data_IF_545616312715
#
_entry.id   IF_545616312715
#
_cell.length_a   1.000
_cell.length_b   1.000
_cell.length_c   1.000
_cell.angle_alpha   90.00
_cell.angle_beta   90.00
_cell.angle_gamma   90.00
#
_symmetry.space_group_name_H-M   'P 1'
#
loop_
_entity.id
_entity.type
_entity.pdbx_description
1 polymer ?
#
# COMPACT_ATOMS: atom_id res chain seq x y z
N UNK A 1 -8.73 -19.65 -4.38
CA UNK A 1 -7.52 -19.14 -3.37
C UNK A 1 -6.54 -18.04 -4.03
N UNK A 2 -6.59 -17.23 -3.36
CA UNK A 2 -5.56 -16.15 -3.96
C UNK A 2 -4.08 -16.22 -3.84
N UNK A 3 -3.62 -16.03 -5.01
CA UNK A 3 -2.12 -16.72 -5.34
C UNK A 3 -1.02 -15.59 -5.13
N UNK A 4 -1.48 -14.59 -4.71
CA UNK A 4 -0.51 -13.46 -3.62
C UNK A 4 -0.03 -13.94 -2.92
N UNK A 5 1.16 -13.19 -3.41
CA UNK A 5 2.27 -13.22 -1.84
C UNK A 5 2.71 -12.19 -1.20
N UNK A 6 2.16 -12.41 0.10
CA UNK A 6 1.62 -11.33 1.08
C UNK A 6 2.73 -11.00 1.96
N UNK A 7 3.73 -11.44 1.74
CA UNK A 7 4.94 -11.78 3.00
C UNK A 7 5.91 -10.01 2.85
N UNK A 8 6.19 -9.72 4.24
CA UNK A 8 6.40 -7.91 4.47
C UNK A 8 7.22 -7.95 3.65
N UNK A 9 8.42 -8.54 2.70
CA UNK A 9 9.22 -7.93 1.79
C UNK A 9 8.60 -7.84 0.59
N UNK A 10 7.82 -8.75 0.31
CA UNK A 10 6.96 -8.58 -1.24
C UNK A 10 6.42 -7.09 -1.64
N UNK A 11 5.74 -7.43 -0.11
CA UNK A 11 5.04 -5.73 0.03
C UNK A 11 5.59 -4.72 0.10
N UNK A 12 6.36 -4.71 0.91
CA UNK A 12 7.27 -3.45 0.53
C UNK A 12 8.19 -3.21 -0.82
N UNK A 13 8.15 -4.31 -1.80
CA UNK A 13 8.98 -4.32 -2.88
C UNK A 13 7.57 -3.55 -3.76
N UNK A 14 6.66 -4.16 -3.47
CA UNK A 14 5.28 -3.34 -4.49
C UNK A 14 5.37 -1.86 -4.29
N UNK A 15 5.55 -1.81 -2.61
CA UNK A 15 5.43 -0.19 -2.84
C UNK A 15 6.35 0.64 -3.65
N UNK A 16 7.35 -0.07 -3.35
CA UNK A 16 8.53 0.60 -4.15
C UNK A 16 8.22 0.77 -5.38
N UNK A 17 8.07 -0.29 -6.24
CA UNK A 17 7.85 -0.30 -7.81
C UNK A 17 6.41 0.34 -7.86
N UNK A 18 5.35 0.61 -7.53
CA UNK A 18 4.58 1.17 -8.22
C UNK A 18 3.75 2.32 -7.56
N UNK A 19 4.65 3.33 -6.19
CA UNK A 19 3.90 4.01 -5.65
C UNK A 19 5.05 5.43 -5.66
N UNK A 20 6.60 4.76 -5.96
CA UNK A 20 7.51 5.55 -6.12
C UNK A 20 9.11 5.98 -6.80
N UNK A 21 8.65 4.55 -7.61
CA UNK A 21 9.60 4.12 -9.24
C UNK A 21 8.54 4.55 -10.17
N UNK A 22 8.37 5.74 -10.22
CA UNK A 22 7.63 6.15 -11.44
C UNK A 22 8.38 6.20 -12.91
N UNK A 23 9.57 6.62 -12.75
CA UNK A 23 9.93 5.92 -14.51
C UNK A 23 10.93 4.62 -14.23
N UNK A 24 9.96 4.03 -13.28
CA UNK A 24 10.39 2.39 -13.32
C UNK A 24 12.07 1.56 -13.64
N UNK A 25 13.08 2.66 -12.87
CA UNK A 25 14.25 2.46 -13.06
C UNK A 25 15.37 1.97 -12.18
N UNK A 26 13.84 1.39 -11.06
CA UNK A 26 15.03 0.16 -10.29
C UNK A 26 15.05 1.03 -8.75
N UNK A 27 15.37 2.32 -8.97
CA UNK A 27 15.96 2.92 -8.01
C UNK A 27 14.83 4.07 -7.62
N UNK A 28 14.99 4.55 -6.28
CA UNK A 28 14.13 5.97 -5.43
C UNK A 28 14.68 7.03 -5.76
N UNK A 29 14.40 8.21 -6.91
CA UNK A 29 15.10 9.35 -6.21
C UNK A 29 15.38 10.07 -5.17
N UNK A 30 16.55 10.55 -4.74
CA UNK A 30 16.77 11.80 -3.57
C UNK A 30 15.78 12.68 -3.05
N UNK A 31 15.11 12.84 -4.10
CA UNK A 31 13.61 14.03 -4.26
C UNK A 31 13.01 13.60 -3.40
N UNK A 32 12.44 12.03 -3.35
CA UNK A 32 10.87 11.51 -3.35
C UNK A 32 11.58 11.26 -1.22
N UNK A 33 13.04 10.97 -1.09
CA UNK A 33 13.16 10.44 0.11
C UNK A 33 14.77 11.18 1.03
N UNK A 34 14.73 12.31 0.80
CA UNK A 34 16.03 13.25 1.16
C UNK A 34 16.80 12.94 2.54
N UNK A 35 15.72 12.29 3.48
CA UNK A 35 16.35 11.57 4.62
C UNK A 35 16.52 10.17 4.53
N UNK A 36 16.63 10.09 3.68
CA UNK A 36 16.90 8.26 3.42
C UNK A 36 18.27 8.23 2.67
N UNK A 37 18.21 8.64 1.27
CA UNK A 37 19.55 8.24 0.57
C UNK A 37 20.73 9.24 1.11
N UNK A 38 22.18 8.45 1.26
CA UNK A 38 22.95 8.95 1.30
C UNK A 38 23.61 9.58 0.11
N UNK A 39 23.43 8.93 -0.76
CA UNK A 39 24.03 9.00 -2.19
C UNK A 39 23.02 9.53 -3.29
N UNK A 40 22.40 9.95 -3.02
CA UNK A 40 20.82 10.41 -4.29
C UNK A 40 20.35 9.58 -4.47
N UNK A 41 20.55 8.25 -4.28
CA UNK A 41 19.38 7.40 -4.68
C UNK A 41 19.20 5.86 -4.04
N UNK A 42 17.79 5.62 -3.74
CA UNK A 42 17.37 4.41 -3.03
C UNK A 42 17.22 3.49 -3.30
N UNK A 43 17.98 2.31 -3.43
CA UNK A 43 17.26 0.99 -3.95
C UNK A 43 16.55 0.51 -3.02
N UNK A 44 15.93 -0.93 -3.70
CA UNK A 44 14.67 -1.54 -2.71
C UNK A 44 15.31 -2.14 -1.86
N UNK A 45 16.39 -2.38 -1.47
CA UNK A 45 17.18 -3.37 -0.43
C UNK A 45 17.34 -2.16 0.80
N UNK A 46 17.58 -0.77 0.39
CA UNK A 46 18.00 0.21 1.38
C UNK A 46 16.34 0.95 1.86
N UNK A 47 15.56 0.95 0.57
CA UNK A 47 13.90 1.17 1.05
C UNK A 47 13.87 -0.26 2.71
N UNK A 48 13.21 -1.11 2.08
CA UNK A 48 13.16 -1.88 3.00
C UNK A 48 13.95 -2.17 4.13
N UNK A 49 15.00 -1.54 4.46
CA UNK A 49 15.67 -1.74 5.61
C UNK A 49 15.58 0.16 6.48
N UNK A 50 14.93 0.73 5.65
CA UNK A 50 14.06 2.36 6.22
C UNK A 50 12.73 1.99 6.87
N UNK A 51 12.49 0.74 6.03
CA UNK A 51 10.59 0.47 6.34
C UNK A 51 10.81 -0.05 7.78
N UNK A 52 11.37 -0.90 7.53
CA UNK A 52 12.36 -1.65 8.95
C UNK A 52 11.78 -1.48 10.06
N UNK A 53 12.97 0.06 9.70
CA UNK A 53 13.46 0.63 11.16
C UNK A 53 12.41 1.60 11.28
N UNK A 54 11.61 2.62 10.57
CA UNK A 54 10.96 3.44 10.43
C UNK A 54 9.27 2.83 10.54
N UNK A 55 8.93 2.04 10.19
CA UNK A 55 7.40 1.52 10.36
C UNK A 55 6.98 0.34 10.89
N UNK A 56 7.82 -0.60 10.98
CA UNK A 56 7.58 -2.03 11.78
C UNK A 56 7.16 -1.70 13.06
N UNK A 57 5.98 -2.09 13.65
CA UNK A 57 5.87 -2.12 14.89
C UNK A 57 5.18 -0.25 15.32
N UNK A 58 4.73 0.48 14.35
CA UNK A 58 4.67 1.92 14.38
C UNK A 58 3.33 1.87 13.88
N UNK A 59 2.53 3.11 14.53
CA UNK A 59 1.08 3.18 13.59
C UNK A 59 1.21 4.35 12.68
N UNK A 60 0.17 4.87 11.90
CA UNK A 60 0.50 5.98 10.80
C UNK A 60 0.78 7.09 11.84
N UNK A 61 0.47 7.34 12.58
CA UNK A 61 0.95 8.93 13.30
C UNK A 61 2.66 8.70 13.24
N UNK A 62 3.28 7.62 13.56
CA UNK A 62 4.86 7.18 13.65
C UNK A 62 5.20 7.81 12.78
N UNK A 63 5.01 7.26 11.28
CA UNK A 63 5.92 7.47 10.28
C UNK A 63 6.21 8.46 10.00
N UNK A 64 7.46 8.72 9.03
CA UNK A 64 7.51 9.93 8.71
C UNK A 64 6.72 10.80 7.84
N UNK A 65 6.74 11.78 7.91
CA UNK A 65 5.72 13.11 7.06
C UNK A 65 5.72 12.87 5.60
N UNK A 66 6.91 12.40 5.16
CA UNK A 66 6.98 12.35 3.56
C UNK A 66 5.88 11.01 3.05
N UNK A 67 6.36 10.00 4.02
CA UNK A 67 5.53 8.64 3.94
C UNK A 67 4.18 9.52 4.49
N UNK A 68 3.46 9.30 5.34
CA UNK A 68 2.57 9.97 5.81
C UNK A 68 1.99 10.96 4.72
N UNK A 69 2.39 11.82 3.23
CA UNK A 69 1.64 12.44 2.88
C UNK A 69 1.57 11.81 1.92
N UNK A 70 2.56 11.04 1.02
CA UNK A 70 2.47 9.81 -0.13
C UNK A 70 1.26 9.03 0.02
N UNK A 71 1.33 8.87 1.17
CA UNK A 71 -0.20 7.73 1.61
C UNK A 71 -1.51 8.51 1.72
N UNK A 72 -1.81 9.73 1.81
CA UNK A 72 -2.87 10.40 1.64
C UNK A 72 -3.51 10.88 0.58
N UNK A 73 -2.15 11.31 -0.45
CA UNK A 73 -2.18 11.74 -1.84
C UNK A 73 -2.83 10.33 -2.55
N UNK A 74 -2.32 8.72 -2.15
CA UNK A 74 -2.78 7.98 -2.44
C UNK A 74 -4.06 7.72 -2.82
N UNK A 75 -4.81 7.76 -1.23
CA UNK A 75 -5.95 7.66 -0.97
C UNK A 75 -7.06 8.84 -1.52
N UNK A 76 -6.49 9.55 -1.97
CA UNK A 76 -7.10 11.10 -2.53
C UNK A 76 -7.02 10.38 -3.84
N UNK A 77 -6.29 9.81 -4.95
CA UNK A 77 -6.35 9.36 -6.07
C UNK A 77 -7.17 8.35 -6.19
N UNK A 78 -7.21 7.50 -5.36
CA UNK A 78 -8.37 6.11 -5.57
C UNK A 78 -9.36 6.63 -5.00
N UNK A 79 -9.64 7.44 -4.61
CA UNK A 79 -10.75 7.92 -3.87
C UNK A 79 -11.70 9.34 -5.09
N UNK A 80 -11.77 8.71 -6.29
CA UNK A 80 -12.00 8.93 -7.37
C UNK A 80 -13.15 10.00 -7.64
N UNK A 81 -14.98 9.51 -7.18
CA UNK A 81 -15.62 10.40 -6.93
C UNK A 81 -15.27 11.67 -5.89
N UNK A 82 -14.19 11.81 -4.98
CA UNK A 82 -14.06 12.57 -3.84
C UNK A 82 -15.49 12.49 -2.89
N UNK A 83 -15.75 11.62 -2.55
CA UNK A 83 -16.99 11.03 -1.47
C UNK A 83 -16.33 10.72 -0.21
N UNK A 84 -15.20 10.47 -0.10
CA UNK A 84 -14.37 10.57 1.25
C UNK A 84 -14.33 8.91 1.43
N UNK A 85 -14.99 8.24 0.82
CA UNK A 85 -14.91 6.44 0.90
C UNK A 85 -14.52 6.15 -0.29
N UNK A 86 -13.46 4.76 0.05
CA UNK A 86 -12.87 3.69 -0.88
C UNK A 86 -13.96 2.91 -1.24
N UNK A 87 -14.84 2.84 -2.43
CA UNK A 87 -15.44 2.00 -2.64
C UNK A 87 -14.75 0.61 -3.45
N UNK A 88 -15.93 -0.50 -3.41
CA UNK A 88 -15.79 -1.33 -3.84
C UNK A 88 -15.10 -1.57 -5.61
N UNK A 89 -15.86 -0.23 -6.15
CA UNK A 89 -15.37 -0.48 -7.76
C UNK A 89 -14.41 0.75 -7.81
N UNK A 90 -13.96 1.67 -6.86
CA UNK A 90 -12.49 2.39 -7.11
C UNK A 90 -11.24 1.42 -6.92
N UNK A 91 -11.97 0.25 -6.03
CA UNK A 91 -10.81 -0.17 -5.10
C UNK A 91 -10.46 -1.17 -6.34
N UNK A 92 -11.51 -2.14 -7.31
CA UNK A 92 -11.19 -2.54 -8.90
C UNK A 92 -10.41 -1.45 -9.56
N UNK A 93 -11.00 -0.81 -9.67
CA UNK A 93 -10.22 0.13 -10.77
C UNK A 93 -8.76 0.50 -10.19
N UNK A 94 -8.29 0.80 -8.58
CA UNK A 94 -6.85 0.77 -8.59
C UNK A 94 -6.48 -0.41 -9.00
N UNK A 95 -7.40 -1.57 -8.92
CA UNK A 95 -5.68 -3.02 -8.75
C UNK A 95 -6.12 -3.24 -10.25
N UNK A 96 -7.15 -2.71 -11.27
CA UNK A 96 -6.61 -2.96 -12.90
C UNK A 96 -5.53 -1.79 -13.34
N UNK A 97 -6.17 -0.86 -12.98
CA UNK A 97 -4.56 -0.15 -13.33
C UNK A 97 -3.36 0.07 -13.07
N UNK A 98 -3.32 -0.60 -11.82
CA UNK A 98 -1.40 -1.28 -11.38
C UNK A 98 -0.92 -2.39 -12.03
N UNK A 99 -1.91 -3.23 -12.35
CA UNK A 99 -1.58 -4.93 -12.39
C UNK A 99 -2.39 -5.42 -13.68
N UNK A 100 -1.94 -5.91 -14.13
CA UNK A 100 -3.15 -6.97 -15.22
C UNK A 100 -3.27 -7.88 -14.70
N UNK A 101 -3.99 -7.62 -13.58
CA UNK A 101 -5.42 -8.86 -12.76
C UNK A 101 -6.14 -8.75 -13.37
N UNK A 102 -6.30 -10.10 -14.28
CA UNK A 102 -7.77 -10.79 -14.68
C UNK A 102 -8.83 -11.20 -13.70
N UNK A 103 -8.96 -11.91 -12.58
CA UNK A 103 -9.68 -12.29 -11.76
C UNK A 103 -10.15 -11.31 -10.86
N UNK A 104 -11.51 -10.74 -11.18
CA UNK A 104 -11.90 -9.86 -10.51
C UNK A 104 -12.79 -10.48 -9.22
N UNK A 105 -12.80 -11.40 -9.02
CA UNK A 105 -12.97 -12.28 -7.20
C UNK A 105 -12.29 -12.28 -6.81
N UNK A 106 -11.01 -12.53 -6.86
CA UNK A 106 -9.89 -12.29 -6.29
C UNK A 106 -9.56 -10.72 -5.99
N UNK A 107 -9.90 -10.32 -6.52
CA UNK A 107 -9.93 -8.91 -6.13
C UNK A 107 -10.64 -8.61 -4.92
N UNK A 108 -12.39 -8.83 -5.19
CA UNK A 108 -13.41 -8.24 -4.40
C UNK A 108 -12.81 -9.53 -3.15
N UNK A 109 -12.54 -10.72 -3.18
CA UNK A 109 -12.35 -10.94 -2.04
C UNK A 109 -11.52 -10.20 -1.02
N UNK A 110 -9.89 -9.92 -1.88
CA UNK A 110 -9.17 -8.86 -0.81
C UNK A 110 -9.96 -7.51 -0.19
N UNK A 111 -10.80 -7.09 -0.97
CA UNK A 111 -11.69 -5.78 -0.60
C UNK A 111 -12.86 -6.45 0.67
N UNK A 112 -13.13 -7.50 0.56
CA UNK A 112 -14.07 -7.79 1.97
C UNK A 112 -13.30 -7.83 2.89
N UNK A 113 -12.27 -8.72 2.72
CA UNK A 113 -10.83 -9.07 4.15
C UNK A 113 -10.84 -7.59 4.77
N UNK A 114 -10.36 -6.62 3.94
CA UNK A 114 -10.36 -5.27 4.49
C UNK A 114 -11.31 -4.69 5.13
N UNK A 115 -12.90 -4.76 4.72
CA UNK A 115 -13.37 -4.32 5.75
C UNK A 115 -14.08 -4.94 6.87
N UNK A 116 -14.06 -4.06 7.70
CA UNK A 116 -14.77 -3.92 8.95
C UNK A 116 -16.52 -3.93 8.97
N UNK A 117 -16.97 -4.42 9.99
CA UNK A 117 -18.69 -4.02 9.79
C UNK A 117 -19.23 -2.64 9.69
N UNK A 118 -18.60 -1.99 10.93
CA UNK A 118 -18.56 -0.50 9.96
C UNK A 118 -18.30 0.00 9.07
N UNK A 119 -17.12 -0.49 8.35
CA UNK A 119 -16.89 -0.50 6.76
C UNK A 119 -18.16 -0.42 5.77
N UNK A 120 -18.53 -2.10 6.53
CA UNK A 120 -19.80 -2.24 5.43
C UNK A 120 -20.70 -1.41 5.43
N UNK A 121 -21.53 -0.90 6.59
CA UNK A 121 -21.78 0.04 6.93
C UNK A 121 -22.34 1.53 6.27
N UNK A 122 -21.08 1.70 6.18
CA UNK A 122 -20.80 2.99 6.03
C UNK A 122 -20.66 2.86 4.08
N UNK A 123 -20.66 1.85 3.79
CA UNK A 123 -20.52 1.73 1.99
C UNK A 123 -18.98 1.71 1.41
N UNK A 124 -17.59 1.66 1.94
CA UNK A 124 -16.54 1.78 1.98
C UNK A 124 -15.19 2.22 2.81
N UNK A 125 -13.97 2.59 2.52
CA UNK A 125 -12.83 2.78 3.39
C UNK A 125 -12.25 4.21 3.35
N UNK A 126 -12.74 4.81 5.17
CA UNK A 126 -12.41 5.83 5.20
C UNK A 126 -11.13 6.17 4.78
N UNK A 127 -10.62 7.48 4.78
CA UNK A 127 -9.05 7.85 4.90
C UNK A 127 -8.30 7.40 6.40
N UNK A 128 -8.65 7.80 7.32
CA UNK A 128 -8.53 7.14 8.69
C UNK A 128 -8.17 5.55 8.50
N UNK A 129 -9.27 4.60 8.08
CA UNK A 129 -9.34 3.05 7.93
C UNK A 129 -8.01 2.98 6.87
N UNK A 130 -8.30 4.22 5.78
CA UNK A 130 -6.87 3.50 5.08
C UNK A 130 -5.54 3.61 5.53
N UNK A 131 -5.28 4.78 6.32
CA UNK A 131 -4.22 4.69 7.01
C UNK A 131 -3.93 4.19 7.95
N UNK A 132 -4.66 3.54 8.81
CA UNK A 132 -4.35 2.06 9.46
C UNK A 132 -4.40 0.99 8.79
N UNK A 133 -4.52 0.67 7.55
CA UNK A 133 -4.65 -0.50 6.77
C UNK A 133 -3.18 -0.38 5.77
N UNK A 134 -2.86 0.88 5.51
CA UNK A 134 -1.18 0.86 5.35
C UNK A 134 -0.19 1.12 5.93
N UNK A 135 -0.85 0.98 7.30
CA UNK A 135 0.48 0.95 8.73
C UNK A 135 0.59 -0.07 8.60
N UNK A 136 -0.46 -1.26 8.94
CA UNK A 136 -0.16 -2.83 8.96
C UNK A 136 0.67 -3.28 7.78
N UNK A 137 0.06 -2.41 6.27
CA UNK A 137 0.59 -3.70 5.43
C UNK A 137 2.23 -2.89 5.31
N UNK A 138 2.92 -1.98 5.64
CA UNK A 138 4.20 -1.59 5.61
C UNK A 138 4.73 -1.78 7.54
N UNK A 139 4.27 -1.82 8.46
CA UNK A 139 4.44 -2.06 9.55
C UNK A 139 4.41 -3.57 10.15
N UNK A 140 3.39 -4.17 9.30
CA UNK A 140 2.93 -5.68 10.41
C UNK A 140 4.27 -6.39 9.51
N UNK A 141 5.12 -7.36 10.44
CA UNK A 141 6.15 -8.03 9.73
C UNK A 141 5.58 -9.63 9.10
N UNK A 142 4.46 -9.76 9.99
CA UNK A 142 3.85 -11.10 9.56
C UNK A 142 2.43 -10.67 8.31
N UNK A 143 1.93 -12.13 8.01
CA UNK A 143 0.79 -11.93 7.20
C UNK A 143 -0.47 -12.05 7.57
N UNK A 144 -0.48 -11.55 9.29
CA UNK A 144 -1.72 -11.97 9.39
C UNK A 144 -2.90 -10.57 10.43
N UNK A 145 -2.52 -9.45 9.36
CA UNK A 145 -3.03 -7.97 9.46
C UNK A 145 -3.98 -8.48 8.16
N UNK A 146 -5.15 -7.25 8.76
CA UNK A 146 -5.83 -7.21 7.35
C UNK A 146 -5.28 -6.63 6.21
N UNK A 147 -4.86 -5.31 6.92
CA UNK A 147 -3.73 -4.51 5.55
C UNK A 147 -2.75 -5.16 4.55
N UNK A 148 -2.64 -6.33 4.79
CA UNK A 148 -1.72 -6.79 4.20
C UNK A 148 -2.50 -7.15 2.25
N UNK A 149 -3.93 -6.60 2.67
CA UNK A 149 -4.65 -6.85 1.36
C UNK A 149 -4.95 -5.80 0.71
N UNK A 150 -4.72 -4.48 1.33
CA UNK A 150 -4.67 -3.20 0.65
C UNK A 150 -4.65 -2.93 -0.61
N UNK A 151 -3.78 -2.85 -1.29
CA UNK A 151 -3.81 -3.16 -2.86
C UNK A 151 -4.02 -4.46 -3.45
N UNK A 152 -5.04 -4.88 -3.01
CA UNK A 152 -5.33 -6.54 -3.93
C UNK A 152 -4.61 -7.52 -4.09
N UNK A 153 -4.83 -8.54 -5.11
CA UNK A 153 -3.38 -9.74 -5.21
C UNK A 153 -2.33 -9.34 -5.69
N UNK A 154 -1.57 -9.78 -4.50
CA UNK A 154 0.04 -9.08 -5.12
C UNK A 154 0.70 -10.10 -5.71
N UNK A 155 2.21 -9.54 -6.77
CA UNK A 155 2.67 -10.49 -7.62
C UNK A 155 4.08 -10.73 -6.81
N UNK A 156 4.47 -11.94 -6.95
CA UNK A 156 5.84 -12.27 -6.29
C UNK A 156 6.59 -11.81 -6.93
N UNK A 157 8.13 -11.18 -6.73
CA UNK A 157 8.50 -10.33 -6.67
C UNK A 157 10.32 -11.08 -6.68
N UNK A 158 9.80 -12.57 -5.46
CA UNK A 158 10.94 -13.13 -5.39
C UNK A 158 11.95 -13.95 -6.73
#
# INVERSE_FOLDING_TARGET
MASGCYDWGNRVHFVVKHLYDIDNNGYLDSHDFECLALDGHVTVEEFKQAVQNLCVGKTFEQFPQPLKHAINCKYTTADANGDGLLSLDEFRLECISRQAIRDLDEIDDCYQRLLTDEDRKRGGITLSRYQELFAEFLGCPDDSGQGIFLFGPLPDYA
#
